data_IF_176752820845
#
_entry.id   IF_176752820845
#
_cell.length_a   1.000
_cell.length_b   1.000
_cell.length_c   1.000
_cell.angle_alpha   90.00
_cell.angle_beta   90.00
_cell.angle_gamma   90.00
#
_symmetry.space_group_name_H-M   'P 1'
#
loop_
_entity.id
_entity.type
_entity.pdbx_description
1 polymer ?
#
# COMPACT_ATOMS: atom_id res chain seq x y z
N UNK A 1 12.49 2.51 29.34
CA UNK A 1 13.07 2.34 28.26
C UNK A 1 12.28 1.81 27.04
N UNK A 2 11.12 1.34 27.51
CA UNK A 2 10.12 0.91 26.30
C UNK A 2 8.91 2.00 25.76
N UNK A 3 9.09 3.37 26.60
CA UNK A 3 8.17 4.63 26.20
C UNK A 3 9.25 5.41 25.22
N UNK A 4 10.26 5.74 25.74
CA UNK A 4 11.25 6.26 24.60
C UNK A 4 11.24 5.73 23.26
N UNK A 5 11.44 4.84 22.65
CA UNK A 5 11.03 3.89 21.71
C UNK A 5 9.64 4.08 21.15
N UNK A 6 8.87 3.75 21.71
CA UNK A 6 7.28 4.06 21.55
C UNK A 6 7.18 5.26 20.92
N UNK A 7 7.48 6.38 21.80
CA UNK A 7 8.06 7.76 20.97
C UNK A 7 8.32 8.35 19.97
N UNK A 8 9.52 7.46 19.94
CA UNK A 8 10.69 7.88 18.63
C UNK A 8 9.81 7.19 17.49
N UNK A 9 9.27 6.06 17.71
CA UNK A 9 8.13 5.17 16.56
C UNK A 9 6.80 6.10 16.05
N UNK A 10 6.36 6.37 17.04
CA UNK A 10 5.31 7.54 16.70
C UNK A 10 5.58 8.82 15.49
N UNK A 11 6.81 9.46 16.42
CA UNK A 11 7.48 10.93 16.13
C UNK A 11 8.13 10.56 14.21
N UNK A 12 8.27 8.77 13.92
CA UNK A 12 9.11 8.86 12.56
C UNK A 12 7.88 8.60 12.38
N UNK A 13 6.76 7.81 12.23
CA UNK A 13 5.26 8.05 11.84
C UNK A 13 4.53 10.09 11.39
N UNK A 14 5.08 10.58 12.48
CA UNK A 14 4.47 11.77 12.47
C UNK A 14 4.93 12.97 11.76
N UNK A 15 6.47 12.71 11.40
CA UNK A 15 7.48 13.14 10.77
C UNK A 15 7.23 13.11 9.31
N UNK A 16 6.90 12.04 8.32
CA UNK A 16 6.52 11.92 7.16
C UNK A 16 5.13 13.04 6.88
N UNK A 17 5.65 13.82 5.95
CA UNK A 17 4.83 14.34 5.34
C UNK A 17 3.04 13.50 5.17
N UNK A 18 2.07 14.77 5.08
CA UNK A 18 0.85 13.95 5.41
C UNK A 18 0.47 13.37 4.26
N UNK A 19 1.10 13.99 2.92
CA UNK A 19 1.37 13.79 1.55
C UNK A 19 1.82 12.07 1.28
N UNK A 20 3.06 11.80 2.07
CA UNK A 20 3.69 10.67 2.01
C UNK A 20 2.83 9.44 2.61
N UNK A 21 2.37 9.79 3.70
CA UNK A 21 0.94 8.94 4.54
C UNK A 21 -0.10 8.61 3.05
N UNK A 22 -0.18 9.43 2.41
CA UNK A 22 -1.25 9.33 2.03
C UNK A 22 -0.67 8.10 0.32
N UNK A 23 0.53 8.10 0.34
CA UNK A 23 0.89 7.46 -1.13
C UNK A 23 0.56 6.51 -0.66
N UNK A 24 1.18 6.09 0.91
CA UNK A 24 1.28 4.71 1.38
C UNK A 24 -0.42 4.06 1.63
N UNK A 25 -0.75 4.64 1.72
CA UNK A 25 -2.43 4.30 1.88
C UNK A 25 -2.94 4.11 1.11
N UNK A 26 -2.76 4.60 -0.44
CA UNK A 26 -2.89 4.24 -1.49
C UNK A 26 -2.27 3.25 -2.09
N UNK A 27 -0.90 3.01 -2.21
CA UNK A 27 -0.25 1.80 -2.17
C UNK A 27 -0.73 0.65 -1.26
N UNK A 28 -0.94 0.61 -0.08
CA UNK A 28 -1.69 -0.46 0.43
C UNK A 28 -2.92 -1.21 0.20
N UNK A 29 -3.87 0.37 0.35
CA UNK A 29 -5.56 -0.38 -0.39
C UNK A 29 -5.70 -1.13 -1.77
N UNK A 30 -4.75 -0.23 -2.47
CA UNK A 30 -4.29 -0.91 -4.03
C UNK A 30 -4.03 -2.16 -3.98
N UNK A 31 -3.08 -2.74 -3.32
CA UNK A 31 -2.59 -4.05 -3.08
C UNK A 31 -3.40 -4.94 -2.63
N UNK A 32 -4.20 -4.56 -1.53
CA UNK A 32 -5.31 -5.79 -1.19
C UNK A 32 -5.79 -5.81 -1.99
N UNK A 33 -7.00 -4.76 -2.73
CA UNK A 33 -8.01 -4.62 -3.68
C UNK A 33 -7.63 -5.41 -4.58
N UNK A 34 -6.15 -5.50 -5.48
CA UNK A 34 -5.65 -6.36 -6.38
C UNK A 34 -5.53 -7.62 -6.04
N UNK A 35 -4.89 -7.96 -5.03
CA UNK A 35 -5.02 -9.85 -4.75
C UNK A 35 -5.93 -9.73 -4.05
N UNK A 36 -7.29 -9.65 -3.69
CA UNK A 36 -8.42 -10.02 -3.53
C UNK A 36 -9.11 -10.29 -5.19
N UNK A 37 -8.90 -9.00 -5.99
CA UNK A 37 -9.09 -9.53 -7.58
C UNK A 37 -8.33 -10.22 -8.78
N UNK A 38 -7.00 -10.85 -8.46
CA UNK A 38 -6.24 -11.67 -8.49
C UNK A 38 -7.14 -13.28 -8.14
N UNK A 39 -6.89 -13.33 -6.82
CA UNK A 39 -8.02 -14.44 -6.03
C UNK A 39 -9.31 -14.76 -6.65
N UNK A 40 -10.07 -13.70 -7.04
CA UNK A 40 -11.04 -14.05 -7.28
C UNK A 40 -11.30 -14.49 -8.77
N UNK A 41 -10.21 -13.52 -9.80
CA UNK A 41 -10.24 -14.46 -11.18
C UNK A 41 -9.73 -15.43 -10.91
N UNK A 42 -8.43 -16.15 -10.52
CA UNK A 42 -8.00 -17.76 -10.19
C UNK A 42 -8.97 -18.52 -9.72
N UNK A 43 -10.00 -18.17 -8.75
CA UNK A 43 -10.76 -19.25 -8.00
C UNK A 43 -12.32 -19.06 -8.23
N UNK A 44 -12.61 -18.19 -8.78
CA UNK A 44 -14.02 -17.83 -9.03
C UNK A 44 -14.71 -17.92 -10.41
N UNK A 45 -14.87 -18.60 -11.52
CA UNK A 45 -15.63 -18.78 -12.53
C UNK A 45 -16.60 -18.15 -13.05
N UNK A 46 -17.14 -18.68 -11.83
CA UNK A 46 -18.94 -17.75 -11.96
C UNK A 46 -18.67 -15.94 -12.48
N UNK A 47 -17.54 -15.36 -11.59
CA UNK A 47 -17.28 -13.80 -12.12
C UNK A 47 -16.92 -13.70 -13.69
N UNK A 48 -18.11 -12.89 -14.23
CA UNK A 48 -17.82 -11.94 -15.03
C UNK A 48 -17.51 -10.42 -14.83
N UNK A 49 -16.26 -10.39 -15.78
CA UNK A 49 -15.47 -9.21 -15.69
C UNK A 49 -16.27 -8.11 -16.80
N UNK A 50 -16.16 -6.99 -16.27
CA UNK A 50 -16.62 -5.94 -17.63
C UNK A 50 -15.32 -5.23 -18.16
N UNK A 51 -14.82 -4.70 -19.46
CA UNK A 51 -13.95 -4.05 -19.56
C UNK A 51 -13.76 -3.01 -18.66
N UNK A 52 -14.54 -2.21 -18.41
CA UNK A 52 -14.00 -1.12 -17.37
C UNK A 52 -13.59 -1.40 -16.09
N UNK A 53 -14.33 -2.70 -15.45
CA UNK A 53 -13.80 -2.84 -14.70
C UNK A 53 -12.50 -3.45 -14.24
N UNK A 54 -12.30 -4.25 -15.24
CA UNK A 54 -10.14 -4.22 -15.63
C UNK A 54 -9.10 -3.31 -15.55
N UNK A 55 -10.07 -2.51 -16.61
CA UNK A 55 -9.17 -0.91 -16.53
C UNK A 55 -9.08 -0.26 -15.95
N UNK A 56 -10.15 -0.21 -14.37
CA UNK A 56 -10.09 0.67 -13.50
C UNK A 56 -9.00 -0.14 -12.70
N UNK A 57 -9.13 -1.16 -12.73
CA UNK A 57 -7.72 -2.39 -11.78
C UNK A 57 -6.12 -2.11 -12.45
N UNK A 58 -6.47 -2.20 -13.67
CA UNK A 58 -4.97 -1.63 -14.37
C UNK A 58 -4.78 -0.42 -13.80
N UNK A 59 -5.74 0.83 -14.11
CA UNK A 59 -4.93 2.12 -13.58
C UNK A 59 -4.81 2.24 -12.17
N UNK A 60 -5.34 1.71 -11.27
CA UNK A 60 -5.09 1.65 -9.94
C UNK A 60 -3.63 1.41 -10.06
N UNK A 61 -3.21 -0.34 -10.57
CA UNK A 61 -2.18 -0.46 -10.49
C UNK A 61 -0.57 0.62 -10.78
N UNK A 62 -0.99 1.36 -11.79
CA UNK A 62 -0.38 2.17 -12.49
C UNK A 62 -0.50 3.37 -10.95
N UNK A 63 -1.50 4.17 -10.84
CA UNK A 63 -1.68 4.80 -9.95
C UNK A 63 -0.83 4.44 -8.74
N UNK A 64 -0.68 2.79 -8.29
CA UNK A 64 0.06 2.91 -7.11
C UNK A 64 1.45 2.68 -7.44
N UNK A 65 1.76 2.42 -8.43
CA UNK A 65 3.18 2.54 -8.86
C UNK A 65 4.15 4.11 -8.82
N UNK A 66 3.26 4.99 -9.43
CA UNK A 66 3.91 6.48 -9.38
C UNK A 66 3.86 6.69 -7.99
N UNK A 67 2.53 6.80 -6.83
CA UNK A 67 2.64 6.54 -5.19
C UNK A 67 3.52 6.03 -4.69
N UNK A 68 4.29 4.84 -5.10
CA UNK A 68 5.45 4.12 -4.48
C UNK A 68 6.71 5.08 -5.11
N UNK A 69 6.53 5.47 -6.58
CA UNK A 69 8.11 6.65 -7.16
C UNK A 69 8.18 7.74 -6.54
N UNK A 70 7.19 8.11 -5.95
CA UNK A 70 7.08 9.50 -5.21
C UNK A 70 7.66 9.58 -3.71
N UNK A 71 6.92 8.16 -2.93
CA UNK A 71 8.04 8.26 -1.63
C UNK A 71 8.99 6.89 -1.29
N UNK A 72 9.46 6.21 -2.62
CA UNK A 72 10.56 5.42 -2.22
C UNK A 72 11.94 5.86 -1.78
N UNK A 73 12.08 6.80 -1.63
CA UNK A 73 13.48 7.31 -1.31
C UNK A 73 13.29 8.12 0.35
N UNK A 74 11.95 7.96 1.18
CA UNK A 74 11.71 8.29 2.15
C UNK A 74 11.84 7.69 3.35
N UNK A 75 12.21 7.85 4.54
CA UNK A 75 12.41 7.05 5.70
C UNK A 75 10.96 6.23 6.00
N UNK A 76 9.56 6.73 5.28
CA UNK A 76 8.42 6.25 5.88
C UNK A 76 8.01 5.12 4.97
N UNK A 77 9.13 4.95 4.32
CA UNK A 77 8.97 4.01 2.68
C UNK A 77 9.33 2.65 3.42
N UNK A 78 10.58 2.80 3.87
CA UNK A 78 11.48 1.79 4.21
C UNK A 78 10.50 1.53 5.88
N UNK A 79 10.30 2.48 6.25
CA UNK A 79 9.45 1.86 7.79
C UNK A 79 8.17 1.19 7.25
N UNK A 80 7.54 1.17 6.10
CA UNK A 80 6.72 0.40 6.06
C UNK A 80 7.33 -0.86 5.18
N UNK A 81 7.80 -0.84 4.55
CA UNK A 81 8.19 -2.33 4.17
C UNK A 81 8.86 -2.86 4.71
N UNK A 82 9.41 -2.88 6.40
CA UNK A 82 10.14 -3.32 7.17
C UNK A 82 8.81 -3.46 8.19
N UNK A 83 7.78 -2.99 8.22
CA UNK A 83 6.64 -3.67 9.14
C UNK A 83 5.45 -4.86 8.46
N UNK A 84 5.80 -5.02 7.17
CA UNK A 84 5.13 -6.27 5.95
C UNK A 84 5.80 -7.10 6.75
N UNK A 85 7.61 -7.46 6.75
CA UNK A 85 8.21 -7.97 6.84
C UNK A 85 8.51 -8.75 7.96
N UNK A 86 7.75 -7.99 9.25
CA UNK A 86 7.99 -8.34 10.32
C UNK A 86 7.05 -8.84 11.06
N UNK A 87 5.63 -8.11 10.82
CA UNK A 87 4.36 -8.18 11.15
C UNK A 87 3.74 -9.58 10.21
N UNK A 88 4.03 -10.71 10.63
CA UNK A 88 3.18 -11.87 10.35
C UNK A 88 1.88 -12.20 10.85
#
# INVERSE_FOLDING_TARGET
>A
MNEACRNTRNKQLQNGNQADAGHLKEIAETFMRLQQRRHTADYDSSKRWTRTEVLNDVKRASDAFDSWKAIRKETIADDFLLQLLIQR
#
